data_IF_443450489617
#
_entry.id   IF_443450489617
#
_cell.length_a   1.000
_cell.length_b   1.000
_cell.length_c   1.000
_cell.angle_alpha   90.00
_cell.angle_beta   90.00
_cell.angle_gamma   90.00
#
_symmetry.space_group_name_H-M   'P 1'
#
loop_
_entity.id
_entity.type
_entity.pdbx_description
1 polymer ?
#
# COMPACT_ATOMS: atom_id res chain seq x y z
N UNK A 1 -17.02 31.28 -32.99
CA UNK A 1 -15.91 30.47 -33.78
C UNK A 1 -14.71 30.31 -32.58
N UNK A 2 -14.78 29.04 -31.77
CA UNK A 2 -13.65 29.17 -30.91
C UNK A 2 -12.52 28.03 -31.79
N UNK A 3 -11.34 28.93 -31.14
CA UNK A 3 -10.00 28.58 -31.88
C UNK A 3 -9.63 27.26 -31.05
N UNK A 4 -9.69 26.05 -32.09
CA UNK A 4 -9.44 24.95 -31.32
C UNK A 4 -7.95 25.01 -30.52
N UNK A 5 -7.41 24.80 -29.80
CA UNK A 5 -5.65 24.60 -29.18
C UNK A 5 -5.68 22.83 -29.24
N UNK A 6 -5.00 22.88 -30.20
CA UNK A 6 -4.78 21.18 -30.26
C UNK A 6 -3.48 21.02 -29.16
N UNK A 7 -3.01 21.87 -28.46
CA UNK A 7 -2.14 21.83 -27.64
C UNK A 7 -2.32 21.98 -25.92
N UNK A 8 -3.55 21.25 -25.84
CA UNK A 8 -3.78 21.48 -24.45
C UNK A 8 -5.13 19.77 -24.34
N UNK A 9 -4.96 19.29 -23.21
CA UNK A 9 -5.62 18.36 -23.09
C UNK A 9 -6.58 18.47 -22.15
N UNK A 10 -7.36 19.69 -21.85
CA UNK A 10 -8.25 20.20 -21.41
C UNK A 10 -9.44 20.48 -22.86
N UNK A 11 -9.31 19.84 -24.19
CA UNK A 11 -10.15 19.85 -25.29
C UNK A 11 -10.29 18.36 -25.55
N UNK A 12 -11.37 18.12 -26.49
CA UNK A 12 -11.50 16.87 -27.35
C UNK A 12 -10.44 17.14 -28.50
N UNK A 13 -10.03 18.13 -28.76
CA UNK A 13 -9.21 18.20 -30.08
C UNK A 13 -9.86 17.97 -31.43
N UNK A 14 -9.66 17.60 -32.79
CA UNK A 14 -10.11 17.26 -33.46
C UNK A 14 -10.58 15.87 -33.68
N UNK A 15 -11.72 15.51 -34.32
CA UNK A 15 -12.15 14.40 -34.20
C UNK A 15 -11.23 13.08 -35.40
N UNK A 16 -10.81 12.23 -34.50
CA UNK A 16 -9.94 11.13 -35.60
C UNK A 16 -10.51 11.03 -36.18
N UNK A 17 -10.38 10.37 -37.33
CA UNK A 17 -10.10 10.17 -39.03
C UNK A 17 -9.59 8.92 -39.34
N UNK A 18 -8.95 8.03 -38.83
CA UNK A 18 -8.46 6.72 -38.59
C UNK A 18 -6.99 6.80 -39.40
N UNK A 19 -6.63 7.62 -39.76
CA UNK A 19 -5.33 7.94 -40.34
C UNK A 19 -4.05 7.94 -38.94
N UNK A 20 -4.75 8.19 -37.70
CA UNK A 20 -4.12 8.01 -36.23
C UNK A 20 -3.61 6.48 -36.04
N UNK A 21 -2.08 6.47 -35.43
CA UNK A 21 -1.91 5.51 -34.50
C UNK A 21 -2.80 5.83 -33.11
N UNK A 22 -3.43 4.56 -32.58
CA UNK A 22 -3.90 4.68 -31.54
C UNK A 22 -3.45 3.25 -30.89
N UNK A 23 -3.25 3.52 -29.16
CA UNK A 23 -2.79 2.95 -28.42
C UNK A 23 -3.91 2.54 -27.28
N UNK A 24 -3.92 1.37 -26.75
CA UNK A 24 -4.63 1.21 -25.59
C UNK A 24 -3.63 1.10 -24.45
N UNK A 25 -3.82 2.61 -24.47
CA UNK A 25 -2.76 2.49 -22.62
C UNK A 25 -3.50 2.16 -21.55
N UNK A 26 -4.71 2.16 -21.68
CA UNK A 26 -5.63 2.00 -20.27
C UNK A 26 -5.70 0.18 -19.87
N UNK A 27 -5.69 -0.58 -21.17
CA UNK A 27 -5.74 -2.39 -21.17
C UNK A 27 -4.20 -2.55 -20.59
N UNK A 28 -3.19 -1.63 -21.30
CA UNK A 28 -2.25 -2.31 -21.23
C UNK A 28 -1.24 -1.77 -19.96
N UNK A 29 -1.58 -0.80 -19.24
CA UNK A 29 -1.29 -0.50 -17.83
C UNK A 29 -1.78 -1.09 -16.78
N UNK A 30 -2.82 -1.96 -16.56
CA UNK A 30 -2.95 -3.22 -15.52
C UNK A 30 -2.50 -4.63 -16.14
N UNK A 31 -2.78 -5.10 -15.24
CA UNK A 31 -2.46 -6.45 -14.89
C UNK A 31 -3.47 -7.26 -14.22
N UNK A 32 -2.93 -8.69 -14.45
CA UNK A 32 -3.70 -9.51 -13.65
C UNK A 32 -3.65 -9.24 -12.30
N UNK A 33 -3.90 -9.24 -11.06
CA UNK A 33 -3.70 -9.44 -9.88
C UNK A 33 -3.13 -10.93 -9.13
N UNK A 34 -2.48 -10.86 -8.44
CA UNK A 34 -2.67 -12.73 -7.70
C UNK A 34 -2.42 -12.36 -6.25
N UNK A 35 -3.14 -13.28 -5.64
CA UNK A 35 -3.06 -13.75 -4.32
C UNK A 35 -2.50 -14.80 -3.87
N UNK A 36 -1.19 -15.35 -2.73
CA UNK A 36 -1.00 -16.16 -2.47
C UNK A 36 -1.13 -16.18 -0.81
N UNK A 37 -1.86 -17.00 -0.93
CA UNK A 37 -1.92 -17.16 1.17
C UNK A 37 -1.75 -19.05 1.54
N UNK A 38 -0.93 -18.44 2.06
CA UNK A 38 0.00 -19.67 2.94
C UNK A 38 0.00 -19.79 4.36
N UNK A 39 -0.59 -20.65 4.86
CA UNK A 39 -0.98 -21.39 6.19
C UNK A 39 -0.12 -22.14 6.64
N UNK A 40 0.68 -22.62 7.72
CA UNK A 40 1.09 -23.64 8.29
C UNK A 40 1.18 -23.39 10.31
N UNK A 41 0.25 -24.66 10.67
CA UNK A 41 -0.09 -24.26 11.97
C UNK A 41 0.11 -25.92 12.60
N UNK A 42 0.06 -25.61 14.04
CA UNK A 42 0.46 -26.79 15.00
C UNK A 42 0.08 -26.61 15.79
N UNK A 43 -0.72 -27.79 16.67
CA UNK A 43 -1.39 -27.70 17.34
C UNK A 43 -0.97 -28.98 18.14
N UNK A 44 -1.15 -29.04 19.57
CA UNK A 44 -1.00 -29.99 20.60
C UNK A 44 -1.12 -30.24 21.70
N UNK A 45 -1.68 -31.18 22.76
CA UNK A 45 -2.34 -30.70 24.15
C UNK A 45 -2.16 -32.27 24.84
N UNK A 46 -2.92 -32.17 26.12
CA UNK A 46 -2.47 -33.02 26.96
C UNK A 46 -3.69 -32.71 27.83
N UNK A 47 -4.10 -33.26 28.95
CA UNK A 47 -5.27 -33.13 29.94
C UNK A 47 -5.41 -31.59 30.72
N UNK A 48 -3.86 -31.61 31.07
CA UNK A 48 -3.74 -30.07 31.47
C UNK A 48 -2.83 -28.94 30.82
N UNK A 49 -2.53 -29.33 29.39
CA UNK A 49 -1.79 -27.89 28.63
C UNK A 49 -2.38 -28.17 27.30
N UNK A 50 -2.32 -27.45 26.58
CA UNK A 50 -2.71 -27.32 25.28
C UNK A 50 -1.44 -26.17 24.41
N UNK A 51 -1.48 -26.10 23.44
CA UNK A 51 -0.82 -24.59 22.48
C UNK A 51 -1.21 -25.52 20.87
N UNK A 52 -0.79 -24.15 20.83
CA UNK A 52 -1.24 -23.49 19.00
C UNK A 52 0.14 -22.85 18.83
N UNK A 53 0.24 -23.19 16.89
CA UNK A 53 1.72 -22.48 17.17
C UNK A 53 0.96 -22.21 15.12
N UNK A 54 1.33 -20.97 14.93
CA UNK A 54 1.27 -20.97 13.27
C UNK A 54 1.68 -20.37 12.72
N UNK A 55 2.11 -20.30 11.22
CA UNK A 55 2.89 -19.21 10.92
C UNK A 55 2.07 -19.42 9.41
N UNK A 56 1.61 -17.91 8.88
CA UNK A 56 1.00 -17.48 7.88
C UNK A 56 2.18 -16.29 6.99
N UNK A 57 1.85 -16.52 5.52
CA UNK A 57 2.49 -15.74 4.79
C UNK A 57 1.15 -15.02 3.83
N UNK A 58 0.81 -13.79 3.38
CA UNK A 58 -0.08 -12.99 2.32
C UNK A 58 0.85 -12.75 1.62
N UNK A 59 0.66 -12.56 0.38
CA UNK A 59 1.38 -12.07 -0.59
C UNK A 59 0.11 -11.70 -1.67
N UNK A 60 0.00 -10.14 -2.12
CA UNK A 60 -0.93 -10.08 -2.87
C UNK A 60 -0.01 -8.54 -4.42
N UNK A 61 -0.13 -8.86 -5.16
CA UNK A 61 0.23 -8.22 -6.15
C UNK A 61 -1.37 -7.23 -6.73
N UNK A 62 -0.97 -6.14 -6.75
CA UNK A 62 -2.17 -5.27 -6.99
C UNK A 62 -2.36 -5.54 -8.55
N UNK A 63 -3.36 -4.87 -9.52
CA UNK A 63 -3.68 -4.86 -10.74
C UNK A 63 -3.07 -3.56 -11.22
N UNK A 64 -2.42 -2.44 -10.22
CA UNK A 64 -1.19 -1.47 -10.94
C UNK A 64 0.09 -2.27 -10.47
N UNK A 65 0.85 -2.26 -11.72
CA UNK A 65 2.24 -2.59 -11.62
C UNK A 65 2.96 -1.92 -10.21
N UNK A 66 3.91 -3.07 -9.36
CA UNK A 66 4.08 -2.17 -8.39
C UNK A 66 3.69 -1.83 -7.30
N UNK A 67 2.07 -2.34 -7.27
CA UNK A 67 1.56 -2.31 -6.34
C UNK A 67 1.59 -3.64 -5.38
N UNK A 68 1.22 -3.50 -4.30
CA UNK A 68 0.90 -4.82 -3.44
C UNK A 68 0.56 -4.61 -1.76
N UNK A 69 0.66 -5.72 -1.19
CA UNK A 69 0.42 -5.67 0.36
C UNK A 69 0.73 -7.49 0.59
N UNK A 70 1.94 -7.37 1.47
CA UNK A 70 2.50 -8.70 1.69
C UNK A 70 2.43 -8.59 3.30
N UNK A 71 2.04 -9.63 3.95
CA UNK A 71 2.13 -9.79 5.43
C UNK A 71 2.54 -11.27 6.26
N UNK A 72 3.66 -11.36 7.00
CA UNK A 72 3.96 -12.55 7.52
C UNK A 72 3.28 -12.40 8.81
N UNK A 73 2.46 -13.70 9.27
CA UNK A 73 2.31 -13.56 10.96
C UNK A 73 2.46 -14.82 11.69
N UNK A 74 3.07 -14.52 12.45
CA UNK A 74 3.25 -15.51 13.75
C UNK A 74 2.30 -15.48 14.95
N UNK A 75 1.87 -16.89 15.03
CA UNK A 75 0.99 -16.88 16.19
C UNK A 75 0.87 -18.01 17.14
N UNK A 76 1.24 -17.43 18.57
CA UNK A 76 1.28 -18.71 19.25
C UNK A 76 0.15 -18.88 20.56
N UNK A 77 -0.55 -19.49 20.88
CA UNK A 77 -1.77 -19.63 22.25
C UNK A 77 -1.00 -20.59 22.91
N UNK A 78 -1.64 -20.67 24.28
CA UNK A 78 -0.85 -21.51 25.08
C UNK A 78 -1.70 -21.58 26.37
N UNK A 79 -2.27 -22.77 26.75
CA UNK A 79 -2.66 -23.07 28.06
C UNK A 79 -1.87 -23.92 28.80
N UNK A 80 -1.95 -24.15 30.40
CA UNK A 80 -1.52 -24.68 31.12
C UNK A 80 -2.39 -25.12 32.30
N UNK A 81 -2.31 -25.78 33.19
CA UNK A 81 -3.37 -26.16 34.10
C UNK A 81 -2.59 -26.52 35.44
N UNK A 82 -2.41 -26.05 36.59
CA UNK A 82 -1.78 -26.25 37.72
C UNK A 82 -3.01 -26.58 39.05
N UNK A 83 -3.05 -27.90 38.92
CA UNK A 83 -3.96 -27.43 40.11
C UNK A 83 -5.35 -26.81 39.82
N UNK A 84 -5.55 -25.99 40.59
CA UNK A 84 -6.40 -25.07 40.90
C UNK A 84 -6.23 -23.76 39.80
N UNK A 85 -4.93 -23.55 39.61
CA UNK A 85 -4.40 -22.15 38.35
C UNK A 85 -4.66 -23.00 36.94
N UNK A 86 -5.26 -22.05 36.27
CA UNK A 86 -5.14 -21.88 34.81
C UNK A 86 -4.52 -21.18 34.37
N UNK A 87 -3.52 -21.07 33.69
CA UNK A 87 -3.20 -19.44 32.85
C UNK A 87 -2.96 -19.88 31.43
N UNK A 88 -3.10 -18.81 30.52
CA UNK A 88 -3.62 -19.03 29.17
C UNK A 88 -2.01 -18.06 28.48
N UNK A 89 -1.86 -17.78 27.69
CA UNK A 89 -1.13 -16.91 26.75
C UNK A 89 -1.66 -16.93 25.69
N UNK A 90 -1.63 -15.90 24.75
CA UNK A 90 -2.10 -15.73 23.48
C UNK A 90 -1.01 -14.59 22.67
N UNK A 91 -0.64 -14.64 21.77
CA UNK A 91 0.62 -13.66 21.28
C UNK A 91 0.83 -13.88 19.62
N UNK A 92 0.50 -12.82 18.80
CA UNK A 92 0.42 -12.42 18.03
C UNK A 92 1.58 -11.49 17.64
N UNK A 93 2.81 -11.62 16.51
CA UNK A 93 3.34 -10.96 16.12
C UNK A 93 2.78 -10.66 14.28
N UNK A 94 2.57 -9.56 13.82
CA UNK A 94 2.91 -9.62 11.89
C UNK A 94 4.30 -8.79 11.73
N UNK A 95 3.98 -8.95 10.49
CA UNK A 95 5.02 -7.54 10.06
C UNK A 95 4.38 -7.78 8.94
N UNK A 96 3.69 -6.43 8.24
CA UNK A 96 3.11 -6.74 6.91
C UNK A 96 3.97 -5.19 6.10
N UNK A 97 3.98 -5.15 4.98
CA UNK A 97 4.24 -3.90 3.93
C UNK A 97 3.55 -3.68 3.09
N UNK A 98 3.00 -2.44 2.71
CA UNK A 98 1.47 -2.21 1.36
C UNK A 98 2.83 -1.39 0.57
N UNK A 99 3.09 -1.94 -0.74
CA UNK A 99 3.49 -0.79 -1.63
C UNK A 99 2.42 -0.05 -2.28
N UNK A 100 2.36 1.24 -2.53
CA UNK A 100 1.41 2.15 -3.02
C UNK A 100 1.50 2.76 -4.62
N UNK A 101 0.86 2.98 -5.43
CA UNK A 101 0.98 4.19 -5.87
C UNK A 101 0.37 5.92 -5.67
N UNK A 102 1.25 7.01 -6.22
CA UNK A 102 0.38 7.99 -5.86
C UNK A 102 -1.54 8.32 -6.19
N UNK A 103 -1.88 8.50 -4.80
CA UNK A 103 -3.07 8.46 -5.31
C UNK A 103 -3.83 10.03 -5.68
N UNK A 104 -4.56 10.80 -6.05
CA UNK A 104 -5.26 12.16 -6.62
C UNK A 104 -4.95 12.74 -5.64
N UNK A 105 -4.05 14.11 -5.32
CA UNK A 105 -4.26 14.52 -3.97
C UNK A 105 -5.62 15.88 -4.65
N UNK A 106 -6.99 15.39 -5.12
CA UNK A 106 -7.76 16.31 -4.64
C UNK A 106 -8.20 16.75 -6.32
N UNK A 107 -9.84 17.05 -6.65
CA UNK A 107 -10.16 17.32 -7.97
C UNK A 107 -9.84 18.92 -8.25
N UNK A 108 -9.63 19.45 -7.45
CA UNK A 108 -9.23 20.86 -7.65
C UNK A 108 -8.21 21.42 -7.45
N UNK A 109 -6.80 21.66 -7.72
CA UNK A 109 -5.75 21.57 -7.35
C UNK A 109 -4.61 20.69 -8.28
N UNK A 110 -4.13 21.62 -9.37
CA UNK A 110 -2.91 21.18 -9.86
C UNK A 110 -3.17 19.90 -10.87
N UNK A 111 -3.90 19.94 -11.88
CA UNK A 111 -4.19 19.33 -12.99
C UNK A 111 -3.78 17.96 -12.51
N UNK A 112 -4.70 17.15 -12.02
CA UNK A 112 -5.08 15.70 -11.23
C UNK A 112 -3.65 15.06 -11.68
N UNK A 113 -3.07 14.85 -10.56
CA UNK A 113 -1.69 14.54 -10.41
C UNK A 113 -1.39 13.14 -9.97
N UNK A 114 -2.36 12.07 -9.65
CA UNK A 114 -3.01 10.83 -9.22
C UNK A 114 -2.37 10.15 -10.30
N UNK A 115 -2.16 8.59 -10.45
CA UNK A 115 -1.77 7.91 -11.27
C UNK A 115 -3.00 7.39 -11.84
N UNK A 116 -4.51 7.33 -11.48
CA UNK A 116 -5.34 7.24 -12.02
C UNK A 116 -5.71 8.78 -13.06
N UNK A 117 -5.52 9.66 -12.38
CA UNK A 117 -5.92 10.87 -12.99
C UNK A 117 -5.09 11.12 -14.50
N UNK A 118 -3.94 10.73 -14.24
CA UNK A 118 -3.09 10.44 -15.41
C UNK A 118 -3.30 9.31 -16.32
N UNK A 119 -3.45 8.43 -15.95
CA UNK A 119 -4.20 7.32 -16.71
C UNK A 119 -4.86 7.31 -18.09
N UNK A 120 -6.14 7.44 -17.29
CA UNK A 120 -7.12 8.26 -17.74
C UNK A 120 -7.43 9.56 -18.72
N UNK A 121 -6.38 10.81 -18.31
CA UNK A 121 -6.14 11.79 -19.10
C UNK A 121 -5.53 11.48 -20.02
N UNK A 122 -4.27 10.61 -20.43
CA UNK A 122 -3.20 10.18 -21.38
C UNK A 122 -3.96 10.37 -22.58
N UNK A 123 -3.88 10.97 -24.04
CA UNK A 123 -3.57 11.20 -25.35
C UNK A 123 -3.57 9.62 -25.64
N UNK A 124 -4.80 9.29 -26.66
CA UNK A 124 -4.61 8.07 -27.42
C UNK A 124 -3.90 7.86 -28.48
N UNK A 125 -3.55 8.79 -28.74
CA UNK A 125 -1.87 8.92 -30.12
C UNK A 125 -1.02 8.66 -29.31
N UNK A 126 -0.68 8.86 -27.89
CA UNK A 126 0.53 8.95 -27.57
C UNK A 126 0.97 7.44 -26.66
N UNK A 127 1.90 6.70 -27.04
CA UNK A 127 2.33 5.70 -26.11
C UNK A 127 2.54 6.05 -24.74
N UNK A 128 1.75 5.96 -23.58
CA UNK A 128 2.27 6.36 -21.94
C UNK A 128 3.19 4.77 -22.15
N UNK A 129 3.68 4.07 -22.70
CA UNK A 129 4.46 3.71 -22.04
C UNK A 129 6.10 3.89 -22.15
N UNK A 130 5.70 5.05 -22.90
CA UNK A 130 6.90 5.65 -23.26
C UNK A 130 7.26 6.79 -22.51
N UNK A 131 7.84 6.29 -21.56
CA UNK A 131 7.82 7.75 -20.19
C UNK A 131 9.28 7.99 -20.44
N UNK A 132 10.04 7.59 -21.21
CA UNK A 132 11.65 8.13 -20.77
C UNK A 132 12.04 7.91 -22.19
N UNK A 133 12.92 9.51 -22.69
CA UNK A 133 13.80 9.40 -23.46
C UNK A 133 15.00 8.63 -23.75
N UNK A 134 15.92 7.77 -25.14
CA UNK A 134 16.43 7.68 -25.24
C UNK A 134 18.01 7.92 -24.08
N UNK A 135 17.97 9.16 -23.64
CA UNK A 135 19.16 8.82 -22.71
C UNK A 135 18.68 8.76 -21.01
N UNK A 136 17.25 8.16 -21.16
CA UNK A 136 16.87 8.06 -19.63
C UNK A 136 16.18 9.00 -18.64
N UNK A 137 16.09 10.43 -19.42
CA UNK A 137 15.54 11.79 -19.48
C UNK A 137 14.18 11.48 -19.42
N UNK A 138 13.15 11.90 -18.35
CA UNK A 138 11.96 11.81 -18.59
C UNK A 138 11.19 12.41 -20.11
N UNK A 139 10.42 11.87 -20.83
CA UNK A 139 9.67 11.79 -21.85
C UNK A 139 8.17 13.13 -21.40
N UNK A 140 8.61 14.25 -22.19
CA UNK A 140 7.54 15.23 -21.82
C UNK A 140 6.32 15.43 -23.17
N UNK A 141 5.48 15.20 -22.69
CA UNK A 141 4.18 15.39 -23.75
C UNK A 141 4.24 16.90 -24.52
N UNK A 142 4.51 17.91 -24.18
CA UNK A 142 4.42 19.26 -24.59
C UNK A 142 5.97 19.74 -24.27
N UNK A 143 6.42 18.91 -24.00
CA UNK A 143 8.43 19.66 -24.43
C UNK A 143 8.59 20.69 -25.32
N UNK A 144 9.35 21.60 -24.72
CA UNK A 144 9.56 22.80 -25.59
C UNK A 144 8.48 23.67 -25.70
N UNK A 145 6.74 23.19 -25.36
CA UNK A 145 5.68 23.79 -25.41
C UNK A 145 5.22 24.57 -24.35
N UNK A 146 5.22 23.90 -22.75
CA UNK A 146 4.88 23.77 -21.86
C UNK A 146 5.85 23.95 -20.72
N UNK A 147 6.17 24.89 -19.74
CA UNK A 147 6.86 24.39 -18.71
C UNK A 147 6.93 23.38 -17.95
N UNK A 148 7.26 22.52 -17.45
CA UNK A 148 7.65 21.37 -16.42
C UNK A 148 6.03 21.20 -15.68
N UNK A 149 5.74 22.56 -14.93
CA UNK A 149 5.01 22.12 -13.89
C UNK A 149 3.41 22.20 -15.03
N UNK A 150 3.00 22.90 -16.10
CA UNK A 150 2.08 22.50 -17.03
C UNK A 150 1.61 21.35 -17.68
N UNK A 151 2.62 20.37 -17.73
CA UNK A 151 3.05 19.32 -18.45
C UNK A 151 2.20 18.02 -17.74
N UNK A 152 1.58 16.91 -18.61
CA UNK A 152 1.14 15.86 -18.14
C UNK A 152 1.92 14.95 -17.33
N UNK A 153 1.45 14.55 -16.59
CA UNK A 153 2.41 13.23 -15.64
C UNK A 153 2.08 11.90 -16.19
N UNK A 154 3.17 11.42 -16.39
CA UNK A 154 2.86 10.11 -16.86
C UNK A 154 2.62 9.07 -16.14
N UNK A 155 1.53 8.00 -16.24
CA UNK A 155 1.37 7.41 -15.08
C UNK A 155 2.54 6.27 -14.64
N UNK A 156 3.33 5.79 -16.15
CA UNK A 156 4.80 5.00 -16.18
C UNK A 156 5.68 5.75 -15.42
N UNK A 157 5.96 6.83 -15.52
CA UNK A 157 6.83 7.36 -14.75
C UNK A 157 6.53 7.44 -13.37
N UNK A 158 5.42 7.83 -12.71
CA UNK A 158 4.85 7.41 -11.55
C UNK A 158 5.24 6.51 -10.53
N UNK A 159 4.69 4.72 -11.72
CA UNK A 159 4.88 3.68 -10.94
C UNK A 159 6.17 3.47 -11.05
N UNK A 160 7.03 3.94 -11.65
CA UNK A 160 8.75 3.26 -11.91
C UNK A 160 9.50 4.13 -11.26
N UNK A 161 9.64 5.63 -10.95
CA UNK A 161 10.24 6.28 -10.24
C UNK A 161 10.01 6.45 -9.27
N UNK A 162 8.68 6.70 -8.76
CA UNK A 162 8.24 7.29 -7.44
C UNK A 162 8.63 5.98 -6.29
N UNK A 163 8.25 6.21 -5.61
CA UNK A 163 8.45 5.43 -4.54
C UNK A 163 7.31 5.56 -3.32
N UNK A 164 6.53 4.74 -2.64
CA UNK A 164 5.66 4.83 -1.65
C UNK A 164 4.93 3.62 -1.26
N UNK A 165 5.69 3.51 0.06
CA UNK A 165 5.06 2.31 0.89
C UNK A 165 4.99 2.41 2.51
N UNK A 166 4.11 1.55 2.78
CA UNK A 166 4.00 1.78 4.35
C UNK A 166 5.06 0.35 5.18
N UNK A 167 5.17 0.07 6.01
CA UNK A 167 5.78 -1.00 6.85
C UNK A 167 5.01 -1.16 7.90
N UNK A 168 4.74 -1.95 8.22
CA UNK A 168 3.93 -1.85 9.64
C UNK A 168 4.45 -3.31 10.50
N UNK A 169 5.01 -3.09 11.68
CA UNK A 169 5.33 -4.26 12.83
C UNK A 169 4.28 -3.91 14.29
N UNK A 170 3.60 -5.16 14.40
CA UNK A 170 2.09 -5.15 15.45
C UNK A 170 2.71 -6.55 16.21
N UNK A 171 2.79 -6.22 17.14
CA UNK A 171 2.72 -7.55 18.40
C UNK A 171 1.53 -7.03 19.07
N UNK A 172 0.65 -8.12 19.63
CA UNK A 172 -0.52 -8.28 20.06
C UNK A 172 -0.43 -9.56 21.26
N UNK A 173 -0.51 -8.79 22.67
CA UNK A 173 -0.59 -10.17 23.64
C UNK A 173 -1.53 -10.09 24.44
N UNK A 174 -2.10 -11.38 24.86
CA UNK A 174 -2.78 -11.20 26.13
C UNK A 174 -2.30 -12.75 26.97
N UNK A 175 -2.28 -12.45 28.20
CA UNK A 175 -2.19 -13.31 29.32
C UNK A 175 -3.23 -13.15 30.75
N UNK A 176 -3.75 -14.24 30.90
CA UNK A 176 -5.26 -14.18 31.62
C UNK A 176 -4.60 -15.61 32.97
N UNK A 177 -4.85 -15.35 34.19
CA UNK A 177 -4.75 -16.46 35.17
C UNK A 177 -6.09 -16.48 35.72
N UNK A 178 -6.65 -18.14 35.62
CA UNK A 178 -7.86 -18.04 36.68
C UNK A 178 -7.38 -18.91 37.85
N UNK A 179 -7.99 -18.65 38.77
CA UNK A 179 -7.47 -20.11 40.20
C UNK A 179 -9.06 -19.69 40.53
N UNK A 180 -9.06 -20.86 40.73
CA UNK A 180 -10.33 -21.92 41.71
C UNK A 180 -9.97 -21.42 42.97
N UNK A 181 -10.75 -20.52 43.72
CA UNK A 181 -10.72 -20.81 45.25
C UNK A 181 -11.56 -21.81 45.98
N UNK A 182 -12.71 -22.22 45.04
CA UNK A 182 -13.38 -23.18 45.58
C UNK A 182 -14.25 -23.58 44.68
N UNK A 183 -15.16 -24.66 44.90
CA UNK A 183 -16.27 -25.67 43.89
C UNK A 183 -17.05 -24.33 42.92
N UNK A 184 -17.36 -23.12 43.35
CA UNK A 184 -18.41 -21.91 42.94
C UNK A 184 -17.83 -20.85 43.11
N UNK A 185 -16.25 -20.47 43.34
CA UNK A 185 -16.28 -19.41 43.29
C UNK A 185 -14.59 -19.23 42.68
N UNK A 186 -14.13 -18.58 41.68
CA UNK A 186 -12.87 -18.59 40.92
C UNK A 186 -12.72 -16.56 40.72
N UNK A 187 -11.43 -16.29 40.63
CA UNK A 187 -10.61 -15.43 40.64
C UNK A 187 -10.00 -15.01 39.14
N UNK A 188 -10.34 -14.21 38.19
CA UNK A 188 -9.82 -14.31 36.91
C UNK A 188 -9.16 -12.68 36.58
N UNK A 189 -7.66 -13.14 36.49
CA UNK A 189 -6.87 -11.69 36.16
C UNK A 189 -6.59 -12.12 34.60
N UNK A 190 -6.60 -10.79 34.13
CA UNK A 190 -6.27 -10.62 32.40
C UNK A 190 -5.28 -9.52 32.15
N UNK A 191 -4.11 -9.51 31.60
CA UNK A 191 -3.61 -8.60 31.13
C UNK A 191 -3.61 -8.55 29.55
N UNK A 192 -3.17 -7.47 28.83
CA UNK A 192 -3.89 -7.02 27.38
C UNK A 192 -2.63 -6.25 26.85
N UNK A 193 -1.58 -6.18 25.89
CA UNK A 193 -1.04 -5.60 25.39
C UNK A 193 -1.00 -5.39 24.20
N UNK A 194 -1.47 -4.31 23.50
CA UNK A 194 -1.38 -4.01 21.74
C UNK A 194 -0.43 -3.03 21.21
N UNK A 195 0.34 -3.26 20.68
CA UNK A 195 1.64 -2.42 20.16
C UNK A 195 1.77 -2.61 18.92
N UNK A 196 1.46 -1.08 17.90
CA UNK A 196 2.54 -1.16 16.15
C UNK A 196 2.97 -0.06 16.36
N UNK A 197 4.10 -0.42 15.07
CA UNK A 197 4.88 0.96 14.67
C UNK A 197 5.05 0.57 13.24
N UNK A 198 4.34 2.04 12.52
CA UNK A 198 4.14 2.18 10.98
C UNK A 198 5.13 2.91 10.59
N UNK A 199 6.04 2.34 9.55
CA UNK A 199 6.73 3.69 9.05
C UNK A 199 6.61 4.11 7.16
N UNK A 200 5.99 5.07 7.17
CA UNK A 200 5.50 5.73 6.05
C UNK A 200 6.79 6.40 5.43
N UNK A 201 6.76 5.89 4.08
CA UNK A 201 7.52 6.23 3.19
C UNK A 201 7.77 7.11 1.89
N UNK A 202 7.56 7.87 1.23
CA UNK A 202 7.28 8.34 0.16
C UNK A 202 8.45 9.01 -0.36
N UNK A 203 9.08 8.92 -1.39
CA UNK A 203 10.02 9.43 -2.56
C UNK A 203 8.98 9.76 -4.21
N UNK A 204 9.39 10.93 -4.15
CA UNK A 204 8.88 11.57 -5.76
C UNK A 204 10.10 12.00 -6.11
N UNK A 205 10.18 10.96 -7.66
CA UNK A 205 11.69 11.91 -8.32
C UNK A 205 11.69 12.91 -8.68
N UNK A 206 12.69 13.59 -9.22
CA UNK A 206 12.93 15.16 -9.52
C UNK A 206 12.56 14.88 -10.93
N UNK A 207 11.79 15.69 -11.34
CA UNK A 207 10.82 15.92 -12.99
C UNK A 207 9.64 15.41 -12.76
N UNK A 208 9.65 14.91 -11.61
CA UNK A 208 7.79 14.68 -11.51
C UNK A 208 6.99 16.22 -11.50
N UNK A 209 5.84 16.38 -12.34
CA UNK A 209 4.68 17.49 -12.83
C UNK A 209 3.71 17.09 -11.49
N UNK A 210 3.16 16.21 -10.76
CA UNK A 210 2.63 16.35 -9.88
C UNK A 210 2.42 17.38 -8.87
N UNK A 211 3.21 18.28 -8.64
CA UNK A 211 3.16 19.52 -8.47
C UNK A 211 3.99 20.80 -8.34
N UNK A 212 4.18 21.87 -9.03
CA UNK A 212 5.52 22.50 -8.97
C UNK A 212 6.52 22.05 -7.49
N UNK A 213 5.96 22.16 -6.32
CA UNK A 213 6.91 21.73 -5.22
C UNK A 213 7.53 20.84 -5.31
N UNK A 214 7.54 19.77 -6.43
CA UNK A 214 7.80 18.69 -6.09
C UNK A 214 8.77 18.16 -7.49
N UNK A 215 8.95 19.46 -8.67
CA UNK A 215 9.72 19.44 -9.52
C UNK A 215 11.27 18.95 -9.28
N UNK A 216 12.09 19.15 -8.11
CA UNK A 216 13.55 18.70 -7.67
C UNK A 216 13.32 17.99 -6.58
N UNK A 217 11.61 16.87 -6.86
CA UNK A 217 11.64 15.31 -6.02
C UNK A 217 11.21 16.17 -4.42
N UNK A 218 10.74 15.10 -3.88
CA UNK A 218 10.26 14.99 -2.41
C UNK A 218 10.53 13.88 -1.59
N UNK A 219 11.45 14.01 -0.59
CA UNK A 219 11.04 12.49 0.39
C UNK A 219 10.44 12.85 1.77
N UNK A 220 10.12 11.71 1.78
CA UNK A 220 8.76 12.50 3.29
C UNK A 220 9.17 10.65 4.13
N UNK A 221 9.33 10.31 5.21
CA UNK A 221 9.28 9.36 6.08
C UNK A 221 8.32 10.17 7.19
N UNK A 222 7.98 9.17 7.77
CA UNK A 222 6.95 9.54 8.95
C UNK A 222 6.61 8.24 10.07
N UNK A 223 7.00 8.30 11.02
CA UNK A 223 7.46 7.01 12.58
C UNK A 223 5.86 7.29 13.09
N UNK A 224 4.75 6.46 13.28
CA UNK A 224 3.86 6.00 13.61
C UNK A 224 3.68 5.10 14.95
N UNK A 225 3.72 5.25 15.72
CA UNK A 225 3.52 4.62 16.90
C UNK A 225 2.60 4.38 17.86
N UNK A 226 1.66 3.31 18.07
CA UNK A 226 0.93 3.22 19.00
C UNK A 226 0.85 2.01 19.83
N UNK A 227 0.46 2.20 21.50
CA UNK A 227 0.31 1.31 22.17
C UNK A 227 -0.64 1.42 22.93
N UNK A 228 -1.46 0.46 23.23
CA UNK A 228 -2.20 -0.15 24.28
C UNK A 228 -2.49 -0.86 25.08
N UNK A 229 -2.49 -0.56 26.48
CA UNK A 229 -2.91 -1.81 27.94
C UNK A 229 -4.47 -2.08 28.15
N UNK A 230 -4.27 -3.13 28.35
CA UNK A 230 -5.53 -3.59 29.29
C UNK A 230 -5.28 -4.09 30.94
N UNK A 231 -6.15 -4.30 31.76
CA UNK A 231 -6.16 -4.90 32.57
C UNK A 231 -7.38 -5.13 33.24
N UNK A 232 -7.58 -6.36 33.61
CA UNK A 232 -9.17 -6.59 34.06
C UNK A 232 -9.03 -8.07 35.18
#
# INVERSE_FOLDING_TARGET
NGVFNDLTYNSWGKAYDGSETLYDNIGNFFRTGAVFDNNVSISGGSKNQSFFLSLSNFDQQGIVRKTGYDKTTVRFNGEQKYGKLTVSANVTYSISKTDKTLTSSGLWNSGGTGTMTALYGWPLQENMSHYLNDDGTKYRLFDGVWELADDKENPYWIINKDKMYDKTHRFTGALSGNYKLTDWWDVTARFGYDNYTTDAYTYIAPGSVVSELYQNGRLSKSDYRYEYWSSN
#
